data_IF_633506889105
#
_entry.id   IF_633506889105
#
_cell.length_a   1.000
_cell.length_b   1.000
_cell.length_c   1.000
_cell.angle_alpha   90.00
_cell.angle_beta   90.00
_cell.angle_gamma   90.00
#
_symmetry.space_group_name_H-M   'P 1'
#
loop_
_entity.id
_entity.type
_entity.pdbx_description
1 polymer ?
2 non-polymer ?
3 non-polymer ?
4 water ?
#
# COMPACT_ATOMS: atom_id res chain seq x y z
N UNK A 11 -15.76 -1.48 -17.57
CA UNK A 11 -16.11 -1.73 -16.16
C UNK A 11 -17.62 -1.99 -16.06
N UNK A 12 -18.03 -2.79 -15.06
CA UNK A 12 -19.41 -3.13 -14.79
C UNK A 12 -20.18 -1.91 -14.28
N UNK A 13 -21.29 -1.58 -14.95
CA UNK A 13 -22.15 -0.48 -14.53
C UNK A 13 -23.21 -1.07 -13.59
N UNK A 14 -23.28 -0.54 -12.37
CA UNK A 14 -24.19 -1.11 -11.39
C UNK A 14 -25.36 -0.16 -11.17
N UNK A 15 -26.57 -0.71 -11.15
CA UNK A 15 -27.75 0.11 -10.95
C UNK A 15 -27.84 0.49 -9.47
N UNK A 16 -28.18 1.74 -9.10
CA UNK A 16 -28.25 2.13 -7.67
C UNK A 16 -29.22 1.37 -6.77
N UNK A 17 -30.25 0.74 -7.34
CA UNK A 17 -31.19 -0.01 -6.53
C UNK A 17 -30.51 -1.26 -5.98
N UNK A 18 -29.36 -1.63 -6.58
CA UNK A 18 -28.60 -2.82 -6.17
C UNK A 18 -27.62 -2.53 -5.02
N UNK A 19 -27.51 -1.26 -4.57
CA UNK A 19 -26.46 -0.81 -3.65
C UNK A 19 -27.08 -0.07 -2.49
N UNK A 20 -26.78 -0.49 -1.23
CA UNK A 20 -27.16 0.31 -0.07
C UNK A 20 -25.92 0.75 0.72
N UNK A 21 -25.84 2.06 0.99
CA UNK A 21 -24.82 2.63 1.84
C UNK A 21 -25.27 2.53 3.30
N UNK A 22 -24.41 2.05 4.19
CA UNK A 22 -24.80 1.82 5.57
C UNK A 22 -24.05 2.71 6.53
N UNK A 23 -22.72 2.73 6.44
CA UNK A 23 -21.90 3.40 7.43
C UNK A 23 -20.80 4.13 6.67
N UNK A 24 -20.55 5.40 7.02
CA UNK A 24 -19.37 6.11 6.54
C UNK A 24 -18.14 5.50 7.20
N UNK A 25 -17.10 5.19 6.40
CA UNK A 25 -15.85 4.62 6.91
C UNK A 25 -14.67 5.48 6.50
N UNK A 26 -14.90 6.51 5.69
CA UNK A 26 -13.85 7.39 5.21
C UNK A 26 -14.50 8.65 4.65
N UNK A 27 -13.78 9.78 4.64
CA UNK A 27 -14.37 11.01 4.13
C UNK A 27 -13.28 11.96 3.62
N UNK A 28 -13.63 12.78 2.63
CA UNK A 28 -12.80 13.87 2.15
C UNK A 28 -13.66 15.06 1.74
N UNK A 29 -13.01 16.11 1.19
CA UNK A 29 -13.68 17.32 0.74
C UNK A 29 -14.72 17.02 -0.35
N UNK A 30 -14.48 16.03 -1.24
CA UNK A 30 -15.26 15.83 -2.46
C UNK A 30 -16.18 14.59 -2.43
N UNK A 31 -16.12 13.80 -1.37
CA UNK A 31 -16.98 12.64 -1.24
C UNK A 31 -16.66 11.84 0.02
N UNK A 32 -17.34 10.70 0.18
CA UNK A 32 -17.06 9.79 1.29
C UNK A 32 -16.85 8.38 0.76
N UNK A 33 -16.33 7.54 1.66
CA UNK A 33 -16.29 6.10 1.51
C UNK A 33 -17.27 5.48 2.51
N UNK A 34 -18.14 4.58 2.04
CA UNK A 34 -19.04 3.83 2.90
C UNK A 34 -18.76 2.33 2.91
N UNK A 35 -19.12 1.67 4.02
CA UNK A 35 -19.48 0.27 4.02
C UNK A 35 -20.94 0.13 3.58
N UNK A 36 -21.21 -0.86 2.74
CA UNK A 36 -22.56 -1.07 2.22
C UNK A 36 -22.76 -2.50 1.79
N UNK A 37 -23.89 -2.75 1.12
CA UNK A 37 -24.24 -4.08 0.61
C UNK A 37 -24.54 -3.97 -0.87
N UNK A 38 -24.22 -5.02 -1.62
CA UNK A 38 -24.42 -5.11 -3.06
C UNK A 38 -25.27 -6.33 -3.38
N UNK A 39 -26.42 -6.11 -4.02
CA UNK A 39 -27.41 -7.13 -4.33
C UNK A 39 -27.55 -7.23 -5.85
N UNK A 46 -26.46 -11.17 -1.50
CA UNK A 46 -26.14 -9.82 -0.96
C UNK A 46 -24.76 -9.86 -0.29
N UNK A 47 -23.82 -9.01 -0.72
CA UNK A 47 -22.43 -9.11 -0.28
C UNK A 47 -21.96 -7.75 0.26
N UNK A 48 -21.04 -7.69 1.26
CA UNK A 48 -20.55 -6.42 1.78
C UNK A 48 -19.62 -5.82 0.71
N UNK A 49 -19.66 -4.48 0.60
CA UNK A 49 -18.83 -3.74 -0.35
C UNK A 49 -18.39 -2.45 0.33
N UNK A 50 -17.29 -1.89 -0.20
CA UNK A 50 -16.97 -0.49 0.04
C UNK A 50 -17.47 0.34 -1.15
N UNK A 51 -17.85 1.59 -0.83
CA UNK A 51 -18.50 2.48 -1.79
C UNK A 51 -17.88 3.88 -1.66
N UNK A 52 -17.17 4.33 -2.70
CA UNK A 52 -16.62 5.67 -2.70
C UNK A 52 -17.48 6.56 -3.60
N UNK A 53 -17.91 7.75 -3.11
CA UNK A 53 -18.81 8.63 -3.85
C UNK A 53 -18.06 9.87 -4.33
N UNK A 54 -18.61 10.52 -5.36
CA UNK A 54 -18.15 11.84 -5.82
C UNK A 54 -19.30 12.85 -5.75
N UNK A 55 -19.06 13.98 -5.06
CA UNK A 55 -20.08 15.02 -4.82
C UNK A 55 -20.39 15.83 -6.10
N UNK A 56 -21.62 16.37 -6.16
CA UNK A 56 -22.10 17.21 -7.26
C UNK A 56 -21.26 18.46 -7.41
N UNK A 57 -21.13 18.91 -8.66
CA UNK A 57 -20.32 20.07 -8.95
C UNK A 57 -18.88 19.70 -9.23
N UNK A 58 -18.60 18.38 -9.33
CA UNK A 58 -17.25 17.94 -9.58
C UNK A 58 -16.79 18.55 -10.90
N UNK A 59 -15.48 18.79 -11.01
CA UNK A 59 -14.86 19.33 -12.21
C UNK A 59 -14.58 18.20 -13.18
N UNK A 60 -14.20 18.55 -14.42
CA UNK A 60 -13.73 17.59 -15.41
C UNK A 60 -12.54 16.79 -14.86
N UNK A 61 -11.56 17.47 -14.25
CA UNK A 61 -10.38 16.82 -13.69
C UNK A 61 -10.76 15.84 -12.59
N UNK A 62 -11.67 16.26 -11.69
CA UNK A 62 -12.17 15.37 -10.65
C UNK A 62 -12.79 14.11 -11.26
N UNK A 63 -13.63 14.27 -12.29
CA UNK A 63 -14.32 13.13 -12.90
C UNK A 63 -13.29 12.16 -13.53
N UNK A 64 -12.33 12.72 -14.28
CA UNK A 64 -11.32 11.92 -14.95
C UNK A 64 -10.51 11.15 -13.90
N UNK A 65 -10.11 11.82 -12.80
CA UNK A 65 -9.36 11.17 -11.73
C UNK A 65 -10.18 10.10 -10.99
N UNK A 66 -11.46 10.38 -10.71
CA UNK A 66 -12.34 9.47 -9.98
C UNK A 66 -12.60 8.23 -10.83
N UNK A 67 -13.11 8.44 -12.06
CA UNK A 67 -13.42 7.29 -12.90
C UNK A 67 -12.12 6.64 -13.37
N UNK A 68 -11.02 7.43 -13.37
CA UNK A 68 -9.70 6.95 -13.73
C UNK A 68 -9.22 5.86 -12.77
N UNK A 69 -9.48 6.06 -11.46
CA UNK A 69 -9.11 5.08 -10.46
C UNK A 69 -9.84 3.78 -10.75
N UNK A 70 -11.16 3.87 -11.00
CA UNK A 70 -11.93 2.68 -11.31
C UNK A 70 -11.43 2.01 -12.59
N UNK A 71 -11.10 2.81 -13.60
CA UNK A 71 -10.61 2.26 -14.86
C UNK A 71 -9.31 1.49 -14.65
N UNK A 72 -8.37 2.07 -13.87
CA UNK A 72 -7.12 1.38 -13.57
C UNK A 72 -7.43 0.08 -12.81
N UNK A 73 -8.24 0.15 -11.73
CA UNK A 73 -8.50 -1.03 -10.93
C UNK A 73 -9.17 -2.10 -11.79
N UNK A 74 -10.07 -1.71 -12.71
CA UNK A 74 -10.79 -2.69 -13.52
C UNK A 74 -9.87 -3.46 -14.48
N UNK A 75 -8.66 -2.97 -14.74
CA UNK A 75 -7.71 -3.63 -15.63
C UNK A 75 -6.97 -4.75 -14.91
N UNK A 76 -7.07 -4.78 -13.57
CA UNK A 76 -6.29 -5.72 -12.77
C UNK A 76 -7.16 -6.85 -12.24
N UNK A 77 -6.53 -8.02 -12.11
CA UNK A 77 -7.14 -9.19 -11.52
C UNK A 77 -6.05 -9.99 -10.77
N UNK A 78 -5.90 -9.72 -9.46
CA UNK A 78 -4.85 -10.34 -8.67
C UNK A 78 -5.35 -10.40 -7.23
N UNK A 79 -5.03 -11.50 -6.52
CA UNK A 79 -5.39 -11.73 -5.14
C UNK A 79 -5.01 -10.57 -4.20
N UNK A 80 -3.90 -9.89 -4.50
CA UNK A 80 -3.35 -8.87 -3.63
C UNK A 80 -3.55 -7.45 -4.17
N UNK A 81 -4.58 -7.30 -4.99
CA UNK A 81 -4.99 -6.01 -5.54
C UNK A 81 -6.50 -5.90 -5.31
N UNK A 82 -6.92 -4.80 -4.72
CA UNK A 82 -8.31 -4.58 -4.40
C UNK A 82 -9.16 -4.80 -5.66
N UNK A 83 -10.23 -5.58 -5.48
CA UNK A 83 -11.10 -5.97 -6.58
C UNK A 83 -12.24 -4.98 -6.73
N UNK A 84 -12.40 -4.51 -7.96
CA UNK A 84 -13.52 -3.67 -8.34
C UNK A 84 -14.76 -4.53 -8.62
N UNK A 85 -15.88 -4.16 -8.03
CA UNK A 85 -17.18 -4.73 -8.38
C UNK A 85 -17.81 -3.97 -9.56
N UNK A 86 -17.67 -2.65 -9.59
CA UNK A 86 -18.21 -1.86 -10.70
C UNK A 86 -18.39 -0.41 -10.29
N UNK A 87 -19.13 0.36 -11.11
CA UNK A 87 -19.23 1.79 -10.90
C UNK A 87 -20.69 2.18 -11.11
N UNK A 88 -21.09 3.28 -10.48
CA UNK A 88 -22.30 3.99 -10.87
C UNK A 88 -21.87 5.30 -11.47
N UNK A 89 -21.98 5.39 -12.81
CA UNK A 89 -21.57 6.59 -13.51
C UNK A 89 -22.77 7.27 -14.17
N UNK A 90 -23.87 6.53 -14.40
CA UNK A 90 -25.03 7.06 -15.14
C UNK A 90 -25.95 7.85 -14.22
N UNK A 91 -25.77 7.68 -12.91
CA UNK A 91 -26.57 8.36 -11.91
C UNK A 91 -25.61 9.10 -10.98
N UNK A 92 -26.14 10.05 -10.21
CA UNK A 92 -25.32 10.90 -9.36
C UNK A 92 -25.88 10.88 -7.96
N UNK A 93 -25.06 10.85 -6.89
CA UNK A 93 -23.59 10.94 -7.01
C UNK A 93 -23.01 9.68 -7.67
N UNK A 94 -21.87 9.83 -8.35
CA UNK A 94 -21.20 8.69 -8.94
C UNK A 94 -20.52 7.89 -7.84
N UNK A 95 -20.36 6.58 -8.07
CA UNK A 95 -19.82 5.70 -7.05
C UNK A 95 -18.86 4.69 -7.67
N UNK A 96 -17.82 4.35 -6.88
CA UNK A 96 -17.01 3.16 -7.15
C UNK A 96 -17.28 2.13 -6.07
N UNK A 97 -17.48 0.86 -6.48
CA UNK A 97 -17.85 -0.20 -5.59
C UNK A 97 -16.77 -1.27 -5.63
N UNK A 98 -16.20 -1.57 -4.45
CA UNK A 98 -15.14 -2.57 -4.36
C UNK A 98 -15.53 -3.64 -3.35
N UNK A 99 -14.73 -4.71 -3.30
CA UNK A 99 -14.81 -5.62 -2.15
C UNK A 99 -14.58 -4.81 -0.86
N UNK A 100 -15.12 -5.33 0.25
CA UNK A 100 -14.96 -4.71 1.55
C UNK A 100 -13.88 -5.42 2.33
N UNK A 101 -12.91 -4.65 2.83
CA UNK A 101 -11.77 -5.19 3.54
C UNK A 101 -12.02 -4.95 5.03
N UNK A 102 -12.37 -6.05 5.75
CA UNK A 102 -13.00 -5.97 7.07
C UNK A 102 -12.09 -5.34 8.13
N UNK A 103 -10.76 -5.41 7.93
CA UNK A 103 -9.79 -4.94 8.89
C UNK A 103 -9.21 -3.59 8.49
N UNK A 104 -9.66 -3.01 7.39
CA UNK A 104 -9.31 -1.62 7.09
C UNK A 104 -7.85 -1.47 6.64
N UNK A 105 -7.30 -0.28 6.89
CA UNK A 105 -5.95 0.09 6.49
C UNK A 105 -4.92 -0.61 7.37
N UNK A 106 -3.87 -1.11 6.74
CA UNK A 106 -2.83 -1.89 7.39
C UNK A 106 -2.13 -1.07 8.47
N UNK A 107 -1.89 0.21 8.25
CA UNK A 107 -1.16 1.00 9.25
C UNK A 107 -1.91 1.06 10.58
N UNK A 108 -3.17 1.44 10.50
CA UNK A 108 -4.03 1.53 11.67
C UNK A 108 -4.27 0.17 12.33
N UNK A 109 -4.47 -0.84 11.50
CA UNK A 109 -4.65 -2.20 11.96
C UNK A 109 -3.45 -2.68 12.78
N UNK A 110 -2.24 -2.50 12.26
CA UNK A 110 -1.03 -2.94 12.97
C UNK A 110 -0.94 -2.21 14.32
N UNK A 111 -1.24 -0.91 14.36
CA UNK A 111 -1.07 -0.12 15.58
C UNK A 111 -2.12 -0.49 16.62
N UNK A 112 -3.27 -0.99 16.16
CA UNK A 112 -4.32 -1.46 17.08
C UNK A 112 -4.13 -2.93 17.49
N UNK A 113 -3.18 -3.65 16.91
CA UNK A 113 -3.03 -5.08 17.13
C UNK A 113 -1.59 -5.38 17.48
N UNK A 114 -0.93 -4.41 18.12
CA UNK A 114 0.49 -4.52 18.38
C UNK A 114 0.81 -5.82 19.13
N UNK A 115 1.73 -6.61 18.60
CA UNK A 115 2.21 -7.85 19.20
C UNK A 115 1.31 -9.07 19.03
N UNK A 116 0.17 -8.95 18.33
CA UNK A 116 -0.86 -9.98 18.27
C UNK A 116 -0.63 -11.03 17.18
N UNK A 117 0.39 -10.89 16.34
CA UNK A 117 0.65 -11.83 15.25
C UNK A 117 1.98 -12.54 15.40
N UNK A 118 2.09 -13.73 14.81
CA UNK A 118 3.38 -14.41 14.75
C UNK A 118 4.26 -13.74 13.68
N UNK A 119 5.57 -13.98 13.78
CA UNK A 119 6.49 -13.51 12.75
C UNK A 119 6.12 -14.08 11.38
N UNK A 120 5.73 -15.35 11.33
CA UNK A 120 5.34 -15.96 10.07
C UNK A 120 4.13 -15.23 9.48
N UNK A 121 3.13 -14.88 10.29
CA UNK A 121 1.99 -14.13 9.79
C UNK A 121 2.43 -12.78 9.21
N UNK A 122 3.27 -12.07 9.93
CA UNK A 122 3.76 -10.77 9.43
C UNK A 122 4.46 -10.92 8.08
N UNK A 123 5.35 -11.92 7.97
CA UNK A 123 6.06 -12.18 6.73
C UNK A 123 5.11 -12.56 5.58
N UNK A 124 4.06 -13.30 5.90
CA UNK A 124 3.03 -13.66 4.97
C UNK A 124 2.30 -12.43 4.42
N UNK A 125 2.04 -11.46 5.30
CA UNK A 125 1.42 -10.20 4.87
C UNK A 125 2.33 -9.51 3.85
N UNK A 126 3.64 -9.47 4.15
CA UNK A 126 4.60 -8.86 3.25
C UNK A 126 4.71 -9.61 1.93
N UNK A 127 4.61 -10.94 1.95
CA UNK A 127 4.68 -11.66 0.66
C UNK A 127 3.50 -11.25 -0.22
N UNK A 128 2.31 -11.15 0.40
CA UNK A 128 1.10 -10.76 -0.33
C UNK A 128 1.24 -9.39 -0.97
N UNK A 129 1.78 -8.46 -0.19
CA UNK A 129 1.96 -7.11 -0.70
C UNK A 129 2.96 -7.13 -1.86
N UNK A 130 4.06 -7.87 -1.67
CA UNK A 130 5.07 -8.01 -2.70
C UNK A 130 4.53 -8.66 -3.99
N UNK A 131 3.67 -9.68 -3.84
CA UNK A 131 3.05 -10.28 -5.00
C UNK A 131 2.16 -9.28 -5.76
N UNK A 132 1.35 -8.48 -5.02
CA UNK A 132 0.55 -7.44 -5.66
C UNK A 132 1.44 -6.45 -6.41
N UNK A 133 2.52 -6.01 -5.74
CA UNK A 133 3.43 -5.04 -6.35
C UNK A 133 4.14 -5.64 -7.57
N UNK A 134 4.54 -6.91 -7.51
CA UNK A 134 5.12 -7.55 -8.70
C UNK A 134 4.18 -7.47 -9.89
N UNK A 135 2.91 -7.73 -9.64
CA UNK A 135 1.89 -7.74 -10.66
C UNK A 135 1.74 -6.34 -11.22
N UNK A 136 1.64 -5.31 -10.37
CA UNK A 136 1.51 -3.95 -10.85
C UNK A 136 2.72 -3.59 -11.73
N UNK A 137 3.92 -3.92 -11.23
CA UNK A 137 5.14 -3.52 -11.92
C UNK A 137 5.18 -4.18 -13.31
N UNK A 138 4.75 -5.44 -13.31
CA UNK A 138 4.78 -6.19 -14.58
C UNK A 138 3.70 -5.71 -15.55
N UNK A 139 2.63 -5.15 -14.96
CA UNK A 139 1.57 -4.52 -15.74
C UNK A 139 1.92 -3.08 -16.12
N UNK A 140 3.17 -2.65 -15.90
CA UNK A 140 3.63 -1.31 -16.23
C UNK A 140 2.93 -0.22 -15.43
N UNK A 141 2.58 -0.51 -14.18
CA UNK A 141 1.97 0.44 -13.30
C UNK A 141 2.95 0.78 -12.18
N UNK A 142 3.34 2.05 -12.09
CA UNK A 142 4.16 2.54 -10.98
C UNK A 142 3.26 3.20 -9.94
N UNK A 143 3.26 2.68 -8.71
CA UNK A 143 2.29 3.11 -7.72
C UNK A 143 2.56 4.55 -7.25
N UNK A 144 3.79 4.85 -6.88
CA UNK A 144 4.27 6.15 -6.37
C UNK A 144 3.95 6.44 -4.91
N UNK A 145 2.98 5.72 -4.34
CA UNK A 145 2.48 6.04 -3.01
C UNK A 145 2.31 4.77 -2.19
N UNK A 146 3.26 3.87 -2.29
CA UNK A 146 3.18 2.61 -1.55
C UNK A 146 3.61 2.86 -0.09
N UNK A 147 2.68 2.52 0.81
CA UNK A 147 2.79 2.75 2.24
C UNK A 147 1.70 1.89 2.91
N UNK A 148 1.90 1.56 4.19
CA UNK A 148 0.92 0.76 4.92
C UNK A 148 -0.47 1.40 4.89
N UNK A 149 -0.55 2.75 4.88
CA UNK A 149 -1.85 3.40 4.89
C UNK A 149 -2.63 3.10 3.63
N UNK A 150 -1.97 2.67 2.53
CA UNK A 150 -2.62 2.47 1.24
C UNK A 150 -2.80 0.97 0.94
N UNK A 151 -2.55 0.15 1.95
CA UNK A 151 -2.81 -1.29 1.89
C UNK A 151 -4.03 -1.60 2.80
N UNK A 152 -4.92 -2.48 2.32
CA UNK A 152 -6.08 -2.90 3.08
C UNK A 152 -5.98 -4.39 3.44
N UNK A 153 -6.70 -4.78 4.49
CA UNK A 153 -6.56 -6.09 5.13
C UNK A 153 -7.93 -6.73 5.31
N UNK A 154 -8.12 -7.96 4.80
CA UNK A 154 -9.38 -8.65 4.99
C UNK A 154 -9.37 -9.61 6.18
N UNK A 155 -10.48 -10.31 6.38
CA UNK A 155 -10.63 -11.23 7.51
C UNK A 155 -9.86 -12.53 7.33
N UNK A 156 -9.13 -12.74 6.22
CA UNK A 156 -8.16 -13.82 6.05
C UNK A 156 -6.71 -13.33 6.24
N UNK A 157 -6.55 -12.08 6.67
CA UNK A 157 -5.26 -11.42 6.84
C UNK A 157 -4.58 -11.17 5.49
N UNK A 158 -5.35 -11.17 4.41
CA UNK A 158 -4.81 -10.91 3.08
C UNK A 158 -4.68 -9.40 2.95
N UNK A 159 -3.47 -8.97 2.53
CA UNK A 159 -3.14 -7.59 2.27
C UNK A 159 -3.24 -7.31 0.77
N UNK A 160 -3.99 -6.24 0.44
CA UNK A 160 -4.22 -5.82 -0.94
C UNK A 160 -3.87 -4.37 -1.12
N UNK A 161 -3.09 -4.11 -2.18
CA UNK A 161 -2.76 -2.75 -2.58
C UNK A 161 -4.03 -2.06 -3.04
N UNK A 162 -4.22 -0.82 -2.56
CA UNK A 162 -5.26 0.06 -2.98
C UNK A 162 -4.66 1.41 -3.39
N UNK A 163 -5.53 2.42 -3.58
CA UNK A 163 -5.09 3.78 -3.86
C UNK A 163 -4.46 3.86 -5.25
N UNK A 164 -5.30 3.87 -6.29
CA UNK A 164 -4.83 3.95 -7.67
C UNK A 164 -5.26 5.27 -8.31
N UNK A 165 -4.60 5.61 -9.42
CA UNK A 165 -4.91 6.80 -10.21
C UNK A 165 -3.63 7.44 -10.75
N UNK A 166 -3.70 8.76 -11.02
CA UNK A 166 -2.51 9.58 -11.25
C UNK A 166 -2.63 10.93 -10.53
N UNK A 167 -3.28 10.96 -9.35
CA UNK A 167 -3.88 12.17 -8.79
C UNK A 167 -2.98 12.82 -7.71
N UNK A 168 -1.66 12.74 -7.83
CA UNK A 168 -0.78 12.81 -6.65
C UNK A 168 0.35 13.83 -6.83
N UNK A 169 0.78 14.44 -5.70
CA UNK A 169 1.94 15.32 -5.65
C UNK A 169 2.80 14.96 -4.44
N UNK A 170 4.13 14.99 -4.63
CA UNK A 170 5.07 14.85 -3.53
C UNK A 170 4.90 16.03 -2.58
N UNK A 171 4.80 15.68 -1.29
CA UNK A 171 4.75 16.63 -0.17
C UNK A 171 5.91 17.62 -0.29
N UNK A 172 5.66 18.89 0.03
CA UNK A 172 6.67 19.95 0.01
C UNK A 172 7.29 20.12 -1.38
N UNK A 173 6.51 19.90 -2.44
CA UNK A 173 7.04 19.96 -3.80
C UNK A 173 5.95 19.54 -4.79
N UNK A 185 2.08 12.80 -1.40
CA UNK A 185 3.04 11.64 -1.28
C UNK A 185 4.17 12.02 -0.32
N UNK A 186 4.31 11.27 0.80
CA UNK A 186 5.25 11.67 1.84
C UNK A 186 6.67 11.32 1.43
N UNK A 187 7.54 12.27 1.78
CA UNK A 187 8.96 12.15 1.56
C UNK A 187 9.53 10.85 2.14
N UNK A 188 9.17 10.49 3.37
CA UNK A 188 9.93 9.48 4.09
C UNK A 188 9.58 8.06 3.61
N UNK A 189 8.61 7.92 2.71
CA UNK A 189 8.36 6.65 2.02
C UNK A 189 9.01 6.60 0.64
N UNK A 190 9.52 7.73 0.16
CA UNK A 190 9.88 7.87 -1.25
C UNK A 190 11.38 7.67 -1.48
N UNK A 191 11.73 7.02 -2.62
CA UNK A 191 13.09 6.80 -2.99
C UNK A 191 13.84 8.13 -3.29
N UNK A 192 15.16 8.18 -3.04
CA UNK A 192 15.97 9.40 -3.26
C UNK A 192 15.85 9.99 -4.68
N UNK A 193 15.82 9.11 -5.71
CA UNK A 193 15.76 9.60 -7.09
C UNK A 193 14.40 10.22 -7.39
N UNK A 194 13.34 9.78 -6.70
CA UNK A 194 12.02 10.31 -6.95
C UNK A 194 11.93 11.69 -6.32
N UNK A 195 12.48 11.84 -5.12
CA UNK A 195 12.62 13.14 -4.48
C UNK A 195 13.53 14.07 -5.29
N UNK A 196 14.74 13.62 -5.62
CA UNK A 196 15.74 14.53 -6.16
C UNK A 196 15.44 14.95 -7.60
N UNK A 197 14.95 14.05 -8.47
CA UNK A 197 14.74 14.45 -9.87
C UNK A 197 13.47 13.84 -10.49
N UNK A 198 12.52 13.48 -9.64
CA UNK A 198 11.16 13.13 -10.01
C UNK A 198 11.11 11.84 -10.82
N UNK A 199 12.07 10.95 -10.60
CA UNK A 199 12.07 9.65 -11.27
C UNK A 199 11.37 8.58 -10.45
N UNK A 200 10.07 8.38 -10.74
CA UNK A 200 9.28 7.32 -10.15
C UNK A 200 9.25 6.13 -11.11
N UNK A 201 9.71 4.99 -10.61
CA UNK A 201 9.70 3.72 -11.34
C UNK A 201 9.28 2.60 -10.37
N UNK A 202 9.16 1.37 -10.90
CA UNK A 202 9.00 0.22 -10.02
C UNK A 202 10.14 0.09 -8.99
N UNK A 203 11.35 0.58 -9.31
CA UNK A 203 12.46 0.52 -8.38
C UNK A 203 12.31 1.52 -7.22
N UNK A 204 11.64 2.65 -7.47
CA UNK A 204 11.28 3.55 -6.40
C UNK A 204 10.16 2.96 -5.54
N UNK A 205 9.28 2.17 -6.17
CA UNK A 205 8.30 1.43 -5.39
C UNK A 205 8.98 0.37 -4.51
N UNK A 206 10.05 -0.26 -4.98
CA UNK A 206 10.78 -1.21 -4.14
C UNK A 206 11.30 -0.51 -2.87
N UNK A 207 11.86 0.70 -3.02
CA UNK A 207 12.29 1.46 -1.86
C UNK A 207 11.14 1.57 -0.87
N UNK A 208 9.99 1.98 -1.40
CA UNK A 208 8.82 2.17 -0.58
C UNK A 208 8.42 0.86 0.10
N UNK A 209 8.51 -0.25 -0.64
CA UNK A 209 8.23 -1.54 -0.07
C UNK A 209 9.14 -1.86 1.12
N UNK A 210 10.43 -1.52 1.02
CA UNK A 210 11.35 -1.64 2.14
C UNK A 210 10.82 -0.92 3.38
N UNK A 211 10.24 0.29 3.18
CA UNK A 211 9.67 1.07 4.27
C UNK A 211 8.45 0.33 4.82
N UNK A 212 7.63 -0.23 3.93
CA UNK A 212 6.43 -0.98 4.36
C UNK A 212 6.85 -2.21 5.18
N UNK A 213 7.89 -2.90 4.72
CA UNK A 213 8.42 -4.02 5.51
C UNK A 213 8.69 -3.56 6.95
N UNK A 214 9.35 -2.41 7.10
CA UNK A 214 9.72 -1.91 8.42
C UNK A 214 8.45 -1.53 9.20
N UNK A 215 7.47 -0.94 8.52
CA UNK A 215 6.17 -0.64 9.16
C UNK A 215 5.56 -1.93 9.71
N UNK A 216 5.51 -2.98 8.90
CA UNK A 216 4.84 -4.20 9.31
C UNK A 216 5.60 -4.84 10.48
N UNK A 217 6.93 -4.94 10.39
CA UNK A 217 7.68 -5.64 11.43
C UNK A 217 7.71 -4.86 12.74
N UNK A 218 7.40 -3.56 12.69
CA UNK A 218 7.35 -2.72 13.87
C UNK A 218 5.93 -2.52 14.41
N UNK A 219 4.94 -3.14 13.78
CA UNK A 219 3.54 -2.90 14.08
C UNK A 219 3.14 -1.42 13.93
N UNK A 220 3.63 -0.80 12.86
CA UNK A 220 3.15 0.51 12.47
C UNK A 220 3.85 1.68 13.14
N UNK A 221 5.12 1.50 13.47
CA UNK A 221 5.97 2.61 13.90
C UNK A 221 6.10 3.60 12.73
N UNK A 222 6.24 4.88 13.06
CA UNK A 222 6.43 5.90 12.01
C UNK A 222 7.91 5.88 11.60
N UNK A 223 8.20 5.70 10.30
CA UNK A 223 9.60 5.69 9.84
C UNK A 223 10.32 6.99 10.23
N UNK A 224 11.50 6.87 10.83
CA UNK A 224 12.42 7.98 11.14
C UNK A 224 11.87 8.77 12.31
N UNK A 225 10.79 8.29 12.97
CA UNK A 225 10.24 8.94 14.16
C UNK A 225 10.04 10.44 13.95
N UNK A 226 10.67 11.28 14.78
CA UNK A 226 10.32 12.69 14.73
C UNK A 226 11.29 13.45 13.84
N UNK A 227 12.20 12.79 13.09
CA UNK A 227 13.11 13.50 12.17
C UNK A 227 12.22 14.30 11.21
N UNK A 228 12.61 15.55 10.92
CA UNK A 228 11.93 16.35 9.90
C UNK A 228 12.18 15.72 8.52
N UNK A 229 11.37 16.12 7.54
CA UNK A 229 11.59 15.69 6.17
C UNK A 229 13.02 15.97 5.72
N UNK A 230 13.57 17.16 6.05
CA UNK A 230 14.90 17.53 5.58
C UNK A 230 15.98 16.74 6.32
N UNK A 231 15.78 16.47 7.60
CA UNK A 231 16.67 15.59 8.34
C UNK A 231 16.66 14.16 7.77
N UNK A 232 15.52 13.67 7.33
CA UNK A 232 15.42 12.32 6.76
C UNK A 232 16.24 12.27 5.47
N UNK A 233 16.04 13.27 4.62
CA UNK A 233 16.74 13.31 3.33
C UNK A 233 18.25 13.40 3.50
N UNK A 234 18.71 14.26 4.43
CA UNK A 234 20.11 14.40 4.74
C UNK A 234 20.69 13.08 5.30
N UNK A 235 19.92 12.44 6.18
CA UNK A 235 20.36 11.21 6.80
C UNK A 235 20.53 10.14 5.73
N UNK A 236 19.51 9.98 4.87
CA UNK A 236 19.57 8.98 3.82
C UNK A 236 20.76 9.26 2.90
N UNK A 237 20.95 10.53 2.51
CA UNK A 237 22.06 10.88 1.60
C UNK A 237 23.45 10.61 2.21
N UNK A 238 23.57 10.67 3.54
CA UNK A 238 24.80 10.40 4.28
C UNK A 238 24.96 8.91 4.58
N UNK A 239 24.05 8.03 4.11
CA UNK A 239 24.19 6.59 4.28
C UNK A 239 23.40 5.97 5.42
N UNK A 240 22.67 6.77 6.20
CA UNK A 240 21.95 6.25 7.35
C UNK A 240 20.71 5.51 6.84
N UNK A 241 20.32 4.46 7.55
CA UNK A 241 19.08 3.76 7.24
C UNK A 241 18.34 3.45 8.53
N UNK A 242 17.06 3.09 8.39
CA UNK A 242 16.26 2.65 9.53
C UNK A 242 16.95 1.48 10.23
N UNK A 243 16.92 1.49 11.59
CA UNK A 243 17.51 0.38 12.36
C UNK A 243 16.61 -0.86 12.39
N UNK A 244 17.16 -1.96 12.90
CA UNK A 244 16.47 -3.24 12.91
C UNK A 244 15.24 -3.10 13.83
N UNK A 245 14.03 -3.51 13.40
CA UNK A 245 12.90 -3.64 14.34
C UNK A 245 13.26 -4.66 15.41
N UNK A 246 12.54 -4.59 16.54
CA UNK A 246 12.66 -5.59 17.60
C UNK A 246 12.15 -6.92 17.05
N UNK A 247 12.84 -8.03 17.35
CA UNK A 247 12.37 -9.37 17.07
C UNK A 247 12.19 -9.61 15.57
N UNK A 248 13.06 -8.98 14.77
CA UNK A 248 12.99 -9.07 13.32
C UNK A 248 13.94 -10.16 12.84
N UNK A 249 13.48 -11.12 12.02
CA UNK A 249 14.38 -12.07 11.39
C UNK A 249 15.49 -11.35 10.62
N UNK A 250 16.69 -11.87 10.77
CA UNK A 250 17.85 -11.37 10.07
C UNK A 250 17.58 -11.26 8.56
N UNK A 251 17.01 -12.30 7.98
CA UNK A 251 16.82 -12.32 6.53
C UNK A 251 15.87 -11.20 6.11
N UNK A 252 14.89 -10.88 6.96
CA UNK A 252 13.92 -9.83 6.64
C UNK A 252 14.58 -8.46 6.70
N UNK A 253 15.37 -8.20 7.74
CA UNK A 253 16.11 -6.95 7.81
C UNK A 253 17.10 -6.82 6.64
N UNK A 254 17.85 -7.89 6.32
CA UNK A 254 18.71 -7.86 5.16
C UNK A 254 17.96 -7.47 3.89
N UNK A 255 16.74 -8.03 3.70
CA UNK A 255 15.95 -7.75 2.52
C UNK A 255 15.50 -6.29 2.49
N UNK A 256 15.01 -5.74 3.62
CA UNK A 256 14.58 -4.35 3.60
C UNK A 256 15.77 -3.43 3.38
N UNK A 257 16.99 -3.76 3.91
CA UNK A 257 18.16 -2.92 3.67
C UNK A 257 18.52 -2.91 2.17
N UNK A 258 18.38 -4.06 1.49
CA UNK A 258 18.66 -4.07 0.05
C UNK A 258 17.66 -3.23 -0.74
N UNK A 259 16.42 -3.08 -0.24
CA UNK A 259 15.43 -2.25 -0.92
C UNK A 259 15.88 -0.78 -0.89
N UNK A 260 16.73 -0.47 0.09
CA UNK A 260 17.16 0.92 0.33
C UNK A 260 18.58 1.22 -0.17
N UNK A 261 19.01 0.49 -1.17
CA UNK A 261 20.25 0.81 -1.88
C UNK A 261 20.05 2.13 -2.62
N UNK A 262 21.04 3.04 -2.48
CA UNK A 262 20.97 4.34 -3.13
C UNK A 262 20.87 4.13 -4.63
N UNK A 263 21.66 3.16 -5.15
CA UNK A 263 21.70 2.88 -6.57
C UNK A 263 20.52 1.95 -6.89
N UNK A 264 19.59 2.47 -7.69
CA UNK A 264 18.37 1.70 -8.05
C UNK A 264 18.69 0.31 -8.62
N UNK A 265 19.77 0.18 -9.40
CA UNK A 265 20.01 -1.09 -10.07
C UNK A 265 20.49 -2.15 -9.09
N UNK A 266 20.87 -1.78 -7.86
CA UNK A 266 21.28 -2.74 -6.85
C UNK A 266 20.09 -3.22 -6.00
N UNK A 267 18.92 -2.57 -6.14
CA UNK A 267 17.77 -2.97 -5.36
C UNK A 267 17.24 -4.26 -5.97
N UNK A 268 16.62 -5.12 -5.15
CA UNK A 268 15.95 -6.29 -5.69
C UNK A 268 14.75 -5.83 -6.53
N UNK A 269 14.35 -6.67 -7.48
CA UNK A 269 13.08 -6.49 -8.16
C UNK A 269 11.99 -7.11 -7.30
N UNK A 270 10.72 -6.74 -7.51
CA UNK A 270 9.66 -7.45 -6.79
C UNK A 270 9.73 -8.97 -6.99
N UNK A 271 10.21 -9.40 -8.15
CA UNK A 271 10.24 -10.83 -8.43
C UNK A 271 11.19 -11.50 -7.44
N UNK A 272 12.31 -10.80 -7.15
CA UNK A 272 13.30 -11.29 -6.21
C UNK A 272 12.70 -11.35 -4.80
N UNK A 273 12.04 -10.26 -4.40
CA UNK A 273 11.42 -10.14 -3.08
C UNK A 273 10.39 -11.25 -2.86
N UNK A 274 9.47 -11.48 -3.81
CA UNK A 274 8.49 -12.55 -3.74
C UNK A 274 9.21 -13.90 -3.52
N UNK A 275 10.24 -14.16 -4.33
CA UNK A 275 10.96 -15.42 -4.32
C UNK A 275 11.55 -15.64 -2.93
N UNK A 276 12.22 -14.61 -2.39
CA UNK A 276 12.92 -14.70 -1.11
C UNK A 276 11.90 -14.93 0.00
N UNK A 277 10.82 -14.15 0.01
CA UNK A 277 9.82 -14.28 1.08
C UNK A 277 9.18 -15.66 1.02
N UNK A 278 8.93 -16.17 -0.18
CA UNK A 278 8.34 -17.50 -0.35
C UNK A 278 9.23 -18.58 0.26
N UNK A 279 10.54 -18.51 0.00
CA UNK A 279 11.48 -19.47 0.54
C UNK A 279 11.51 -19.42 2.06
N UNK A 280 11.47 -18.20 2.63
CA UNK A 280 11.52 -18.06 4.07
C UNK A 280 10.26 -18.67 4.70
N UNK A 281 9.09 -18.41 4.08
CA UNK A 281 7.82 -18.92 4.56
C UNK A 281 7.79 -20.45 4.47
N UNK A 282 8.38 -21.03 3.45
CA UNK A 282 8.31 -22.49 3.24
C UNK A 282 9.33 -23.23 4.10
N UNK A 283 10.32 -22.52 4.64
CA UNK A 283 11.28 -23.02 5.61
C UNK A 283 11.23 -22.12 6.84
N UNK A 284 10.12 -22.14 7.60
CA UNK A 284 9.82 -21.07 8.56
C UNK A 284 10.82 -20.99 9.72
N UNK A 285 11.57 -22.08 9.96
CA UNK A 285 12.63 -22.02 10.95
C UNK A 285 13.69 -20.96 10.60
N UNK A 286 13.79 -20.60 9.31
CA UNK A 286 14.71 -19.58 8.83
C UNK A 286 14.44 -18.24 9.50
N UNK A 287 13.19 -18.05 9.97
CA UNK A 287 12.76 -16.78 10.55
C UNK A 287 13.10 -16.70 12.04
N UNK A 288 13.60 -17.80 12.65
CA UNK A 288 13.97 -17.78 14.06
C UNK A 288 15.31 -17.09 14.28
N UNK A 289 16.12 -16.93 13.21
CA UNK A 289 17.39 -16.25 13.36
C UNK A 289 17.15 -14.74 13.30
N UNK A 290 17.39 -14.01 14.41
CA UNK A 290 16.97 -12.63 14.53
C UNK A 290 18.18 -11.72 14.35
N UNK A 291 17.93 -10.58 13.70
CA UNK A 291 18.88 -9.48 13.68
C UNK A 291 19.03 -8.93 15.10
N UNK A 292 20.28 -8.58 15.46
CA UNK A 292 20.57 -7.90 16.71
C UNK A 292 19.85 -6.56 16.78
N UNK A 293 19.12 -6.33 17.86
CA UNK A 293 18.37 -5.10 18.07
C UNK A 293 19.24 -4.12 18.87
X LIG B 1 18.21 20.90 16.43
X LIG B 1 18.15 20.03 17.57
X LIG B 1 17.16 20.59 15.42
X LIG B 1 15.87 20.71 15.99
X LIG C 1 16.85 12.57 -0.93
X LIG C 1 17.62 11.40 -0.81
X LIG C 1 17.12 13.18 -2.21
X LIG C 1 18.48 13.52 -2.33
X LIG D 1 -11.84 -6.16 -11.31
X LIG D 1 -11.15 -6.00 -10.08
X LIG D 1 -12.17 -7.56 -11.62
X LIG D 1 -11.02 -8.41 -11.57
X LIG E 1 14.89 9.57 0.93
X LIG E 1 15.71 10.72 1.11
X LIG E 1 13.63 9.74 1.70
X LIG E 1 12.90 8.57 1.91
X LIG F 1 -7.24 -6.01 21.00
X LIG F 1 -6.40 -5.10 20.31
X LIG F 1 -7.99 -6.93 20.08
X LIG F 1 -7.23 -7.42 19.00
X LIG G 1 12.49 21.53 9.11
X LIG G 1 12.05 22.76 8.65
X LIG G 1 13.77 21.00 8.62
X LIG G 1 14.61 20.33 9.53
X LIG H 1 -12.58 -1.85 2.14
X LIG H 1 -12.05 -0.03 0.89
X LIG H 1 -12.44 -1.35 0.89
X LIG H 1 -9.23 5.02 5.27
X LIG H 1 -12.24 -0.84 2.96
X LIG H 1 -11.90 1.40 -2.51
X LIG H 1 -12.67 2.90 -4.25
X LIG H 1 -12.92 2.09 -3.15
X LIG H 1 -11.91 0.29 2.24
X LIG H 1 -11.36 3.04 -4.70
X LIG H 1 -10.33 2.36 -4.08
X LIG H 1 -10.57 1.54 -2.98
X LIG H 1 -14.55 1.93 -2.59
X LIG H 1 -12.23 0.61 -1.39
X LIG H 1 -11.85 0.98 -0.17
X LIG H 1 -11.30 2.05 0.04
X LIG H 1 -11.50 1.47 2.86
X LIG H 1 -11.44 1.53 4.22
X LIG H 1 -11.79 0.36 4.97
X LIG H 1 -12.18 -0.78 4.38
X LIG H 1 -11.02 2.74 5.00
X LIG H 1 -11.27 4.07 4.28
X LIG H 1 -10.64 5.24 5.04
X LIG H 1 -9.02 3.82 6.07
X LIG H 1 -9.54 2.62 5.32
X LIG I 1 9.85 -5.34 -11.04
X LIG I 1 10.24 -5.03 -9.70
X LIG I 1 9.06 -6.58 -11.14
X LIG I 1 9.71 -7.72 -10.65
X LIG J 1 1.29 4.42 -13.71
X LIG J 1 2.59 4.00 -14.11
X LIG J 1 1.20 5.80 -13.16
X LIG J 1 2.28 6.21 -12.30
#
# INVERSE_FOLDING_TARGET
>A
GDPNQAVLKFTTEIHPSCVTRQKVIGAGEFGEVYKGMLKTSSGKKEVPVAIKTLKAGYTEKQRVDFLGEAGIMGQFSHHNIIRLEGVISKYKPMMIITEYMENGALDKFLREKDGEFSVLQLVGMLRGIAAGMKYLANMNYVHRDLAARNILVNSNLVCKVSDFGLSRVLEDDPEATYTTSGGKIPIRWTAPEAISYRKFTSASDVWSFGIVMWEVMTYGERPYWELSNHEVMKAINDGFRLPTPMDCPSAIYQLMMQCWQQERARRPKFADIVSILDKLIRAPDSLKTLADFDPRVSIRLPSTSG
>B hetero
1 EDO C1 O1 C2 O2
>C hetero
1 EDO C1 O1 C2 O2
>D hetero
1 EDO C1 O1 C2 O2
>E hetero
1 EDO C1 O1 C2 O2
>F hetero
1 EDO C1 O1 C2 O2
>G hetero
1 EDO C1 O1 C2 O2
>H hetero
1 QJI N1 C7 C8 N2 C9 C1 C5 C6 N3 C4 C3 C2 CL N C O C18 C12 C11 C10 C13 C17 C16 C15 C14
>I hetero
1 EDO C1 O1 C2 O2
>J hetero
1 EDO C1 O1 C2 O2
#
